data_IF_877017793205
#
_entry.id   IF_877017793205
#
_cell.length_a   1.000
_cell.length_b   1.000
_cell.length_c   1.000
_cell.angle_alpha   90.00
_cell.angle_beta   90.00
_cell.angle_gamma   90.00
#
_symmetry.space_group_name_H-M   'P 1'
#
loop_
_entity.id
_entity.type
_entity.pdbx_description
1 polymer ?
#
# COMPACT_ATOMS: atom_id res chain seq x y z
N UNK A 1 -16.10 26.12 7.76
CA UNK A 1 -14.91 26.98 7.34
C UNK A 1 -13.56 26.44 7.76
N UNK A 2 -13.27 26.03 6.58
CA UNK A 2 -11.48 25.48 6.60
C UNK A 2 -10.62 26.47 6.95
N UNK A 3 -9.93 26.85 8.55
CA UNK A 3 -9.05 27.43 8.49
C UNK A 3 -8.27 27.70 7.16
N UNK A 4 -7.41 28.78 6.50
CA UNK A 4 -6.58 28.50 5.57
C UNK A 4 -5.71 27.96 6.28
N UNK A 5 -4.57 26.68 5.29
CA UNK A 5 -3.68 26.10 5.16
C UNK A 5 -2.10 26.93 5.34
N UNK A 6 -1.77 26.96 6.49
CA UNK A 6 -0.22 27.29 6.57
C UNK A 6 0.71 26.78 5.25
N UNK A 7 1.81 27.67 4.84
CA UNK A 7 2.24 27.15 3.82
C UNK A 7 3.66 25.77 4.04
N UNK A 8 3.60 25.58 5.31
CA UNK A 8 4.27 24.24 5.44
C UNK A 8 3.35 23.30 5.41
N UNK A 9 1.69 23.22 5.74
CA UNK A 9 1.22 22.16 5.62
C UNK A 9 0.85 22.24 4.16
N UNK A 10 0.50 23.45 3.05
CA UNK A 10 0.84 22.88 2.02
C UNK A 10 1.42 22.53 1.20
N UNK A 11 3.00 23.17 1.47
CA UNK A 11 3.96 22.12 1.03
C UNK A 11 3.78 20.51 1.59
N UNK A 12 3.57 19.84 2.62
CA UNK A 12 3.48 18.96 2.94
C UNK A 12 2.60 18.16 2.25
N UNK A 13 1.41 18.77 2.37
CA UNK A 13 -0.10 17.52 1.19
C UNK A 13 0.88 17.96 -0.43
N UNK A 14 1.77 18.62 -0.79
CA UNK A 14 2.32 18.92 -2.11
C UNK A 14 3.00 17.46 -2.13
N UNK A 15 3.72 17.09 -1.23
CA UNK A 15 4.48 16.21 -1.31
C UNK A 15 4.11 15.10 -1.04
N UNK A 16 2.62 14.67 -0.68
CA UNK A 16 1.60 13.46 -0.51
C UNK A 16 1.35 13.51 -1.77
N UNK A 17 1.02 14.20 -2.38
CA UNK A 17 0.18 14.22 -3.78
C UNK A 17 0.98 13.75 -4.50
N UNK A 18 2.27 14.43 -4.38
CA UNK A 18 3.51 13.92 -5.29
C UNK A 18 3.61 12.18 -5.07
N UNK A 19 3.48 11.75 -3.77
CA UNK A 19 3.93 10.33 -3.59
C UNK A 19 3.35 9.35 -4.18
N UNK A 20 1.79 10.24 -4.39
CA UNK A 20 0.63 9.45 -4.73
C UNK A 20 0.99 9.59 -5.88
N UNK A 21 0.92 9.99 -6.82
CA UNK A 21 1.32 10.08 -8.07
C UNK A 21 2.60 9.16 -8.35
N UNK A 22 3.71 9.07 -7.76
CA UNK A 22 5.02 8.30 -7.86
C UNK A 22 4.54 6.74 -7.55
N UNK A 23 3.68 6.44 -6.56
CA UNK A 23 2.74 4.99 -6.15
C UNK A 23 2.08 4.56 -7.30
N UNK A 24 2.02 5.04 -8.19
CA UNK A 24 1.09 4.52 -9.66
C UNK A 24 1.57 4.27 -10.80
N UNK A 25 2.81 5.58 -11.10
CA UNK A 25 3.99 5.57 -12.18
C UNK A 25 5.00 5.52 -11.90
N UNK A 26 6.03 5.42 -10.97
CA UNK A 26 7.71 5.27 -10.85
C UNK A 26 7.95 6.60 -10.62
N UNK A 27 8.83 7.02 -10.37
CA UNK A 27 9.72 7.94 -10.98
C UNK A 27 10.31 7.84 -12.32
N UNK A 28 10.95 6.47 -12.26
CA UNK A 28 11.64 6.24 -13.58
C UNK A 28 10.84 6.46 -14.80
N UNK A 29 9.50 6.30 -14.92
CA UNK A 29 8.69 6.21 -15.55
C UNK A 29 8.62 7.88 -15.88
N UNK A 30 8.08 8.35 -15.26
CA UNK A 30 8.14 9.85 -15.21
C UNK A 30 9.05 10.82 -15.31
N UNK A 31 10.26 10.48 -15.03
CA UNK A 31 11.58 11.20 -16.05
C UNK A 31 11.85 10.66 -17.77
N UNK A 32 11.50 9.41 -17.64
CA UNK A 32 11.81 8.96 -19.16
C UNK A 32 10.44 9.22 -20.24
N UNK A 33 9.09 9.54 -19.72
CA UNK A 33 8.05 10.29 -20.41
C UNK A 33 7.94 11.36 -21.02
N UNK A 34 9.07 12.29 -19.41
CA UNK A 34 8.96 13.91 -19.44
C UNK A 34 10.38 13.82 -20.33
N UNK A 35 11.11 13.61 -20.31
CA UNK A 35 12.72 13.33 -21.14
C UNK A 35 12.54 13.39 -22.55
N UNK A 36 11.65 12.41 -22.90
CA UNK A 36 10.69 11.98 -24.75
C UNK A 36 9.94 13.41 -25.18
N UNK A 37 9.09 13.57 -24.05
CA UNK A 37 7.81 14.52 -24.30
C UNK A 37 7.71 15.35 -23.47
N UNK A 38 8.27 16.68 -23.48
CA UNK A 38 7.80 17.67 -22.15
C UNK A 38 6.16 17.97 -22.28
N UNK A 39 5.55 17.90 -22.91
CA UNK A 39 4.23 18.23 -23.48
C UNK A 39 3.29 17.21 -22.94
N UNK A 40 3.47 16.35 -22.46
CA UNK A 40 2.85 14.60 -22.09
C UNK A 40 1.67 15.05 -21.39
N UNK A 41 0.66 14.97 -21.47
CA UNK A 41 -0.40 14.82 -20.43
C UNK A 41 -0.28 13.83 -19.73
N UNK A 42 0.14 14.15 -18.17
CA UNK A 42 0.34 12.86 -17.07
C UNK A 42 -1.30 12.26 -16.59
N UNK A 43 -2.25 13.03 -17.00
CA UNK A 43 -3.67 12.45 -16.52
C UNK A 43 -3.75 11.31 -17.35
N UNK A 44 -3.06 10.44 -18.51
CA UNK A 44 -3.32 9.87 -19.46
C UNK A 44 -2.68 8.87 -18.47
N UNK A 45 -1.88 8.97 -17.87
CA UNK A 45 -1.20 7.72 -16.86
C UNK A 45 -1.40 7.04 -15.78
N UNK A 46 -2.16 8.29 -15.07
CA UNK A 46 -3.04 8.58 -13.74
C UNK A 46 -4.60 8.14 -14.28
N UNK A 47 -4.95 7.39 -15.33
CA UNK A 47 -6.60 7.39 -15.35
C UNK A 47 -6.89 5.68 -14.80
N UNK A 48 -8.06 6.38 -14.15
CA UNK A 48 -8.22 4.88 -13.28
C UNK A 48 -7.46 4.87 -11.89
N UNK A 49 -6.71 5.83 -11.56
CA UNK A 49 -6.15 5.94 -10.21
C UNK A 49 -6.49 7.55 -9.74
N UNK A 50 -7.54 8.01 -10.29
CA UNK A 50 -7.71 9.30 -9.53
C UNK A 50 -8.24 9.47 -8.28
N UNK A 51 -9.18 8.41 -7.98
CA UNK A 51 -9.71 7.66 -6.64
C UNK A 51 -8.77 7.98 -5.14
N UNK A 52 -7.27 7.74 -5.93
CA UNK A 52 -6.38 7.75 -4.62
C UNK A 52 -5.98 8.75 -4.25
N UNK A 53 -6.33 10.14 -5.51
CA UNK A 53 -6.02 11.54 -5.26
C UNK A 53 -6.93 12.08 -4.47
N UNK A 54 -7.79 11.86 -4.87
CA UNK A 54 -8.96 12.23 -3.58
C UNK A 54 -9.22 11.76 -2.41
N UNK A 55 -8.76 10.26 -2.44
CA UNK A 55 -9.12 10.05 -1.08
C UNK A 55 -7.41 10.42 -0.25
N UNK A 56 -6.96 10.51 -0.76
CA UNK A 56 -5.45 10.78 0.01
C UNK A 56 -5.80 12.68 0.41
N UNK A 57 -6.22 13.63 -0.62
CA UNK A 57 -7.32 15.06 -0.02
C UNK A 57 -7.80 15.06 0.99
N UNK A 58 -9.04 14.16 1.38
CA UNK A 58 -10.03 13.55 2.36
C UNK A 58 -9.49 13.13 3.58
N UNK A 59 -8.36 12.27 2.95
CA UNK A 59 -7.44 12.05 4.57
C UNK A 59 -6.87 12.92 5.20
N UNK A 60 -5.89 13.76 4.14
CA UNK A 60 -5.05 14.84 4.70
C UNK A 60 -6.09 15.51 5.14
N UNK A 61 -6.92 16.20 5.26
CA UNK A 61 -7.52 17.06 6.27
C UNK A 61 -8.55 16.91 7.36
N UNK A 62 -8.57 15.35 7.26
CA UNK A 62 -9.60 14.72 8.64
C UNK A 62 -8.38 13.78 9.48
N UNK A 63 -7.32 13.72 8.91
CA UNK A 63 -6.85 12.48 9.80
C UNK A 63 -4.87 13.41 10.09
N UNK A 64 -4.84 13.58 11.77
CA UNK A 64 -3.92 14.31 12.11
C UNK A 64 -2.81 13.74 12.20
N UNK A 65 -2.05 11.99 11.59
CA UNK A 65 -1.56 11.59 11.10
C UNK A 65 -0.77 12.09 10.00
N UNK A 66 -1.33 12.85 9.08
CA UNK A 66 -0.49 13.03 8.15
C UNK A 66 0.64 14.49 8.30
N UNK A 67 -0.13 15.27 9.56
CA UNK A 67 0.41 16.54 9.93
C UNK A 67 1.41 16.05 10.85
N UNK A 68 1.14 15.07 11.58
CA UNK A 68 2.12 14.38 12.83
C UNK A 68 3.33 13.95 12.08
N UNK A 69 3.24 13.06 10.69
CA UNK A 69 3.87 12.25 10.29
C UNK A 69 4.00 11.41 10.64
N UNK A 70 3.09 10.28 11.32
CA UNK A 70 2.96 9.36 12.22
C UNK A 70 1.74 8.73 11.51
N UNK A 71 1.50 7.42 11.91
CA UNK A 71 0.92 5.93 11.38
C UNK A 71 -0.27 5.65 12.44
N UNK A 72 -1.48 5.40 12.38
CA UNK A 72 -2.44 5.21 12.73
C UNK A 72 -2.36 3.62 13.46
N UNK A 73 -2.38 3.14 14.70
CA UNK A 73 -2.31 1.95 15.36
C UNK A 73 -3.03 1.77 15.90
N UNK A 74 -3.96 0.16 15.60
CA UNK A 74 -5.03 -0.13 16.09
C UNK A 74 -4.84 -0.48 17.26
N UNK A 75 -5.34 0.36 18.74
CA UNK A 75 -5.19 -0.32 20.02
C UNK A 75 -5.77 -1.90 20.63
N UNK A 76 -4.47 -2.16 21.01
CA UNK A 76 -4.91 -3.95 21.35
C UNK A 76 -3.58 -4.10 22.32
N UNK A 77 -4.36 -5.10 23.08
CA UNK A 77 -3.67 -5.75 24.18
C UNK A 77 -1.90 -6.15 23.77
N UNK A 78 -1.35 -6.05 24.51
CA UNK A 78 0.37 -6.28 23.79
C UNK A 78 0.40 -7.68 23.65
N UNK A 79 -0.27 -8.74 24.27
CA UNK A 79 -0.05 -9.89 24.08
C UNK A 79 -0.43 -10.70 22.70
N UNK A 80 -1.85 -9.83 22.44
CA UNK A 80 -2.15 -9.98 21.18
C UNK A 80 -2.14 -9.50 19.99
N UNK A 81 -1.33 -8.50 19.97
CA UNK A 81 -0.57 -7.88 19.06
C UNK A 81 0.68 -8.39 18.53
N UNK A 82 1.57 -9.25 20.01
CA UNK A 82 2.54 -10.17 20.05
C UNK A 82 2.52 -11.09 19.04
N UNK A 83 0.88 -11.87 19.31
CA UNK A 83 0.37 -13.57 18.64
C UNK A 83 0.45 -13.18 17.41
N UNK A 84 -0.08 -11.92 16.75
CA UNK A 84 -0.81 -11.65 15.39
C UNK A 84 0.96 -11.56 14.85
N UNK A 85 1.68 -10.70 15.22
CA UNK A 85 3.09 -10.48 14.73
C UNK A 85 3.58 -11.17 14.69
N UNK A 86 3.97 -12.62 15.62
CA UNK A 86 4.43 -13.25 15.55
C UNK A 86 3.85 -14.94 14.92
N UNK A 87 2.24 -14.81 14.32
CA UNK A 87 1.81 -15.70 13.67
C UNK A 87 2.37 -14.95 12.05
N UNK A 88 2.43 -13.94 11.67
CA UNK A 88 2.67 -12.91 10.47
C UNK A 88 3.88 -13.04 10.29
N UNK A 89 4.78 -13.21 11.08
CA UNK A 89 6.56 -14.09 11.27
C UNK A 89 6.91 -15.09 10.69
N UNK A 90 5.93 -15.65 11.02
CA UNK A 90 5.82 -17.56 10.80
C UNK A 90 5.45 -17.71 9.80
N UNK A 91 4.10 -17.15 9.06
CA UNK A 91 4.38 -17.09 7.66
C UNK A 91 4.72 -16.62 6.70
N UNK A 92 5.39 -15.35 6.51
CA UNK A 92 6.37 -14.57 6.18
C UNK A 92 7.41 -15.07 5.95
N UNK A 93 7.86 -15.59 6.57
CA UNK A 93 9.53 -16.57 6.94
C UNK A 93 9.45 -17.54 5.12
N UNK A 94 8.61 -17.87 5.34
CA UNK A 94 8.19 -19.02 4.32
C UNK A 94 8.17 -18.41 2.83
N UNK A 95 8.20 -16.80 2.27
CA UNK A 95 8.21 -16.47 1.13
C UNK A 95 9.81 -15.99 1.09
N UNK A 96 10.73 -16.16 0.73
CA UNK A 96 11.92 -15.40 0.27
C UNK A 96 12.04 -14.01 0.15
N UNK A 97 11.15 -13.82 -1.18
CA UNK A 97 11.28 -12.59 -1.78
C UNK A 97 9.68 -11.85 -1.79
N UNK A 98 8.97 -11.89 -0.03
CA UNK A 98 8.50 -11.48 0.52
C UNK A 98 9.17 -10.12 1.08
N UNK A 99 8.95 -8.75 1.03
CA UNK A 99 9.37 -7.54 1.27
C UNK A 99 8.74 -7.09 3.12
N UNK A 100 7.73 -7.20 2.79
CA UNK A 100 6.60 -7.16 4.03
C UNK A 100 5.50 -7.52 4.06
N UNK A 101 4.86 -7.71 5.21
CA UNK A 101 3.52 -8.31 5.22
C UNK A 101 3.19 -7.10 6.18
N UNK A 102 1.72 -6.60 6.19
CA UNK A 102 0.52 -5.52 6.90
C UNK A 102 -0.20 -6.18 7.31
N UNK A 103 -1.08 -6.20 8.36
CA UNK A 103 -2.58 -6.41 8.71
C UNK A 103 -2.78 -5.28 9.24
N UNK A 104 -4.22 -4.69 8.53
CA UNK A 104 -4.87 -3.58 8.39
C UNK A 104 -6.11 -3.89 8.89
N UNK A 105 -6.66 -3.22 9.80
CA UNK A 105 -8.54 -3.08 10.17
C UNK A 105 -8.99 -1.64 10.30
N UNK A 106 -9.68 -1.29 9.64
CA UNK A 106 -10.34 -0.02 9.31
C UNK A 106 -9.47 1.36 9.56
N UNK A 107 -8.69 0.98 8.38
CA UNK A 107 -7.49 2.28 8.01
C UNK A 107 -6.37 2.24 8.80
N UNK A 108 -6.49 1.13 9.91
CA UNK A 108 -5.43 1.44 11.07
C UNK A 108 -4.30 0.07 10.89
N UNK A 109 -3.11 0.61 10.97
CA UNK A 109 -2.46 -0.47 11.38
C UNK A 109 -2.72 -1.65 12.24
N UNK A 110 -2.73 -2.79 12.57
CA UNK A 110 -2.66 -4.12 13.26
C UNK A 110 -1.06 -4.45 13.65
N UNK A 111 -0.37 -4.79 12.83
CA UNK A 111 0.68 -5.36 12.42
C UNK A 111 1.88 -5.12 11.41
N UNK A 112 2.56 -4.82 11.21
CA UNK A 112 4.03 -4.81 10.31
C UNK A 112 5.00 -5.91 10.40
N UNK A 113 5.36 -6.62 9.52
CA UNK A 113 6.46 -7.58 9.11
C UNK A 113 7.01 -7.30 8.14
N UNK A 114 8.45 -7.71 8.49
CA UNK A 114 9.15 -7.14 7.16
C UNK A 114 10.69 -8.12 7.82
N UNK A 115 11.68 -7.65 6.48
CA UNK A 115 12.93 -7.54 6.75
C UNK A 115 13.42 -6.58 7.65
N UNK A 116 14.16 -6.94 8.50
CA UNK A 116 14.81 -6.28 9.57
C UNK A 116 16.12 -5.49 9.40
N UNK A 117 16.39 -5.56 7.76
CA UNK A 117 17.27 -4.15 7.18
C UNK A 117 16.87 -3.05 6.88
N UNK A 118 14.88 -3.59 6.65
CA UNK A 118 14.22 -2.38 6.00
C UNK A 118 13.39 -1.46 6.90
N UNK A 119 12.97 -0.48 6.91
CA UNK A 119 12.01 0.13 7.66
C UNK A 119 11.14 0.94 6.50
N UNK A 120 9.66 0.53 6.60
CA UNK A 120 8.88 1.61 6.15
C UNK A 120 8.29 2.77 6.25
N UNK A 121 8.89 4.03 5.79
CA UNK A 121 8.55 5.25 5.85
C UNK A 121 6.90 5.45 6.34
N UNK A 122 6.52 6.71 7.06
CA UNK A 122 5.25 6.45 7.20
C UNK A 122 4.82 7.29 6.21
N UNK A 123 4.82 8.13 4.92
CA UNK A 123 4.39 8.67 3.83
C UNK A 123 4.09 7.04 2.66
N UNK A 124 4.72 5.79 2.76
CA UNK A 124 4.68 4.85 2.40
C UNK A 124 3.53 3.90 2.51
N UNK A 125 3.41 3.83 3.89
CA UNK A 125 2.64 3.59 4.72
C UNK A 125 1.01 4.27 4.42
N UNK A 126 0.96 5.57 4.67
CA UNK A 126 -0.35 6.02 4.55
C UNK A 126 -0.33 6.27 2.91
N UNK A 127 0.47 5.41 2.05
CA UNK A 127 -0.25 5.28 0.14
C UNK A 127 -0.90 4.03 0.44
N UNK A 128 -0.13 2.99 0.82
CA UNK A 128 -0.77 1.53 1.12
C UNK A 128 -2.22 1.58 2.14
N UNK A 129 -2.10 2.17 3.17
CA UNK A 129 -3.55 2.12 3.42
C UNK A 129 -4.57 2.67 2.77
N UNK A 130 -4.29 3.85 1.92
CA UNK A 130 -4.66 4.28 1.16
C UNK A 130 -5.56 3.47 -0.01
N UNK A 131 -4.29 2.86 -0.76
CA UNK A 131 -4.88 1.93 -1.74
C UNK A 131 -5.36 0.88 -1.37
N UNK A 132 -5.84 0.36 -0.21
CA UNK A 132 -7.14 -0.57 -0.28
C UNK A 132 -8.13 0.23 0.63
N UNK A 133 -7.81 1.46 0.97
CA UNK A 133 -9.26 1.83 1.74
C UNK A 133 -9.69 2.73 0.53
N UNK A 134 -9.26 2.86 -0.96
CA UNK A 134 -10.19 3.73 -2.18
C UNK A 134 -10.41 2.33 -2.75
N UNK A 135 -10.04 1.18 -2.28
CA UNK A 135 -10.15 0.42 -3.37
C UNK A 135 -11.57 -0.67 -3.22
N UNK A 136 -12.45 -0.19 -3.61
CA UNK A 136 -13.66 -1.26 -2.62
C UNK A 136 -13.68 -2.59 -3.89
N UNK A 137 -13.35 -3.16 -4.71
CA UNK A 137 -12.61 -4.26 -5.48
C UNK A 137 -12.18 -5.48 -4.69
N UNK A 138 -10.65 -4.60 -3.55
CA UNK A 138 -9.86 -5.33 -3.18
C UNK A 138 -11.09 -6.24 -1.61
N UNK A 139 -12.24 -5.53 -1.33
CA UNK A 139 -13.04 -6.42 -0.55
C UNK A 139 -13.82 -7.67 -0.75
N UNK A 140 -14.18 -7.98 -2.16
CA UNK A 140 -14.73 -8.48 -2.81
C UNK A 140 -14.38 -9.64 -3.11
N UNK A 141 -12.69 -9.60 -3.72
CA UNK A 141 -12.03 -10.52 -4.08
C UNK A 141 -10.27 -10.43 -4.02
N UNK A 142 -9.67 -11.20 -3.50
CA UNK A 142 -7.90 -10.83 -3.86
C UNK A 142 -7.81 -10.58 -4.74
N UNK A 143 -6.73 -9.61 -4.75
CA UNK A 143 -6.08 -9.06 -6.07
C UNK A 143 -4.96 -8.81 -5.26
N UNK A 144 -3.54 -8.77 -6.90
CA UNK A 144 -2.49 -8.52 -6.93
C UNK A 144 -2.38 -7.22 -7.96
N UNK A 145 -1.71 -5.92 -7.30
CA UNK A 145 -1.57 -4.42 -7.98
C UNK A 145 -0.49 -4.40 -8.02
N UNK A 146 0.44 -3.93 -8.84
CA UNK A 146 1.47 -2.79 -8.98
C UNK A 146 1.16 -1.83 -7.99
N UNK A 147 2.73 -1.53 -6.68
CA UNK A 147 2.30 -0.41 -6.34
C UNK A 147 4.23 -0.34 -6.32
N UNK A 148 4.16 1.41 -6.31
CA UNK A 148 5.74 1.58 -5.97
C UNK A 148 5.46 2.76 -4.70
N UNK A 149 6.69 2.16 -3.93
CA UNK A 149 6.78 3.04 -2.67
C UNK A 149 7.85 4.19 -2.90
N UNK A 150 7.96 5.39 -2.70
CA UNK A 150 8.34 6.71 -2.85
C UNK A 150 9.28 6.57 -2.32
N UNK A 151 9.28 6.51 -1.27
CA UNK A 151 10.38 6.68 0.18
C UNK A 151 11.07 5.14 0.40
N UNK A 152 11.34 4.04 -0.17
CA UNK A 152 11.55 2.76 0.14
C UNK A 152 12.45 3.12 -1.37
N UNK A 153 12.03 2.80 -2.62
CA UNK A 153 12.47 2.88 -4.45
C UNK A 153 11.80 3.41 -5.12
N UNK A 154 11.94 4.58 -5.12
CA UNK A 154 10.80 5.59 -5.69
C UNK A 154 11.02 5.01 -7.68
N UNK A 155 11.99 4.18 -8.06
CA UNK A 155 12.20 3.95 -9.21
C UNK A 155 11.58 2.60 -9.64
N UNK A 156 10.71 1.65 -8.76
CA UNK A 156 10.45 0.42 -9.04
C UNK A 156 9.40 0.17 -8.56
N UNK A 157 8.69 -0.81 -9.35
CA UNK A 157 7.42 -1.52 -8.66
C UNK A 157 7.23 -2.48 -7.38
N UNK A 158 7.06 -2.69 -6.28
CA UNK A 158 6.49 -3.81 -5.64
C UNK A 158 5.08 -4.51 -5.88
N UNK A 159 5.19 -5.66 -6.16
CA UNK A 159 3.92 -6.12 -6.09
C UNK A 159 3.07 -6.32 -5.13
N UNK A 160 1.65 -5.66 -4.66
CA UNK A 160 1.21 -6.02 -3.38
C UNK A 160 -0.02 -6.65 -3.76
N UNK A 161 -0.20 -7.99 -2.98
CA UNK A 161 -1.62 -8.64 -2.88
C UNK A 161 -1.84 -8.50 -1.68
N UNK A 162 -3.44 -8.04 -2.02
CA UNK A 162 -4.42 -7.79 -1.30
C UNK A 162 -5.76 -8.66 -0.67
N UNK A 163 -5.66 -8.97 0.40
CA UNK A 163 -6.87 -9.94 0.72
C UNK A 163 -7.64 -9.71 1.81
N UNK A 164 -8.87 -9.04 1.91
CA UNK A 164 -10.11 -8.98 3.25
C UNK A 164 -10.33 -10.72 3.78
N UNK A 165 -10.19 -10.87 4.91
CA UNK A 165 -10.81 -12.20 5.43
C UNK A 165 -12.50 -11.99 5.05
N UNK A 166 -13.16 -13.15 4.75
CA UNK A 166 -14.37 -13.34 4.42
C UNK A 166 -15.10 -13.33 5.74
N UNK A 167 -16.29 -12.85 5.50
CA UNK A 167 -17.12 -12.83 6.71
C UNK A 167 -17.42 -11.60 7.47
N UNK A 168 -17.36 -10.41 6.38
CA UNK A 168 -17.31 -9.28 7.23
C UNK A 168 -16.45 -8.52 7.76
N UNK A 169 -15.25 -8.99 7.78
CA UNK A 169 -14.43 -8.69 8.94
C UNK A 169 -13.82 -7.62 7.98
N UNK A 170 -13.22 -6.30 8.81
CA UNK A 170 -12.84 -5.08 8.33
C UNK A 170 -10.90 -5.51 8.22
N UNK A 171 -10.44 -6.32 8.37
CA UNK A 171 -9.40 -7.63 8.56
C UNK A 171 -8.90 -7.22 7.15
N UNK A 172 -7.75 -6.50 6.67
CA UNK A 172 -6.86 -7.08 5.36
C UNK A 172 -5.67 -6.94 5.81
N UNK A 173 -5.03 -8.52 4.87
CA UNK A 173 -3.40 -8.57 4.59
C UNK A 173 -3.03 -7.94 3.33
N UNK A 174 -1.94 -7.51 3.55
CA UNK A 174 -1.25 -7.21 2.33
C UNK A 174 0.05 -7.81 2.64
N UNK A 175 0.62 -8.11 1.29
CA UNK A 175 2.03 -8.45 1.27
C UNK A 175 2.21 -8.22 0.11
N UNK A 176 3.75 -7.49 0.02
CA UNK A 176 3.94 -6.47 -0.34
C UNK A 176 5.88 -7.44 -1.17
N UNK A 177 5.74 -7.51 -2.57
CA UNK A 177 6.91 -8.79 -2.85
C UNK A 177 7.50 -7.71 -4.29
N UNK A 178 8.59 -8.30 -4.44
CA UNK A 178 9.36 -7.86 -5.39
C UNK A 178 9.50 -8.57 -6.90
N UNK A 179 8.67 -9.61 -6.75
CA UNK A 179 8.15 -10.84 -7.38
C UNK A 179 6.88 -10.67 -8.39
N UNK A 180 7.16 -10.65 -9.84
CA UNK A 180 5.71 -10.49 -10.46
C UNK A 180 4.85 -12.09 -10.51
N UNK A 181 5.49 -13.17 -9.82
CA UNK A 181 4.91 -14.39 -9.62
C UNK A 181 3.78 -14.05 -8.24
N UNK A 182 2.83 -14.93 -8.35
CA UNK A 182 1.62 -14.73 -7.66
C UNK A 182 2.43 -15.76 -6.37
N UNK A 183 2.37 -15.68 -5.01
CA UNK A 183 3.16 -16.28 -4.20
C UNK A 183 2.25 -17.17 -3.78
N UNK A 184 1.09 -16.92 -4.10
CA UNK A 184 -0.08 -18.47 -4.19
C UNK A 184 -0.45 -18.50 -5.19
N UNK A 185 -0.12 -19.35 -6.15
CA UNK A 185 -0.44 -19.58 -7.62
C UNK A 185 -1.20 -21.43 -6.83
N UNK A 186 -2.72 -21.76 -6.55
CA UNK A 186 -2.58 -22.36 -6.19
C UNK A 186 -2.05 -23.80 -7.36
N UNK A 187 -2.07 -24.81 -6.13
CA UNK A 187 -0.99 -26.14 -6.85
C UNK A 187 -2.09 -26.63 -7.41
N UNK A 188 -1.94 -26.82 -9.29
CA UNK A 188 -2.83 -27.73 -9.78
C UNK A 188 -2.99 -28.51 -9.02
N UNK A 189 -4.33 -28.63 -9.23
CA UNK A 189 -5.01 -30.43 -8.87
C UNK A 189 -4.53 -30.57 -9.87
N UNK A 190 -3.72 -31.98 -9.66
CA UNK A 190 -4.08 -33.03 -10.86
C UNK A 190 -5.09 -33.29 -11.18
N UNK A 191 -5.65 -33.76 -12.26
CA UNK A 191 -6.53 -34.36 -12.73
C UNK A 191 -6.15 -35.95 -12.70
N UNK A 192 -7.60 -36.14 -12.24
CA UNK A 192 -7.52 -37.34 -11.63
C UNK A 192 -7.02 -38.65 -12.63
N UNK A 193 -6.55 -39.31 -12.19
CA UNK A 193 -5.49 -40.38 -13.16
C UNK A 193 -6.82 -41.46 -13.14
N UNK A 194 -7.54 -41.50 -14.45
CA UNK A 194 -8.42 -42.20 -15.29
C UNK A 194 -8.05 -42.79 -16.12
N UNK A 195 -7.17 -43.88 -16.16
CA UNK A 195 -6.79 -45.53 -17.09
C UNK A 195 -5.58 -46.39 -16.84
#
# INVERSE_FOLDING_TARGET
TSLPLSLQQLQAQLVYVHAQILSVVTASQLERVFSQRCNFDLRRLLAGSERFLDSLCDLMDRDPSFLLGAVRCLPLAPALRDNITQAMLKHCAKHKKLVFGLLVAEQQLVALVGMRKYQLHHVDLHLLLNLVHASESFKTAEAWTPVCLPKFDPSGFLHAHVSYRGGGSPACLLLLTVDRVPLFSPSRASPPQDC
#
